data_IF_856541564755
#
_entry.id   IF_856541564755
#
_cell.length_a   1.000
_cell.length_b   1.000
_cell.length_c   1.000
_cell.angle_alpha   90.00
_cell.angle_beta   90.00
_cell.angle_gamma   90.00
#
_symmetry.space_group_name_H-M   'P 1'
#
loop_
_entity.id
_entity.type
_entity.pdbx_description
1 polymer ?
#
# COMPACT_ATOMS: atom_id res chain seq x y z
N UNK A 1 -17.39 -24.28 4.24
CA UNK A 1 -16.57 -23.57 2.87
C UNK A 1 -17.48 -24.13 1.40
N UNK A 2 -16.61 -25.37 1.21
CA UNK A 2 -17.11 -25.58 -0.55
C UNK A 2 -18.75 -25.52 -0.50
N UNK A 3 -19.63 -26.06 0.68
CA UNK A 3 -20.93 -25.96 0.69
C UNK A 3 -21.34 -24.74 -0.11
N UNK A 4 -21.00 -23.91 0.75
CA UNK A 4 -21.44 -22.20 0.63
C UNK A 4 -20.74 -21.76 -0.19
N UNK A 5 -19.29 -22.24 -1.49
CA UNK A 5 -19.38 -21.95 -2.53
C UNK A 5 -20.36 -22.51 -3.23
N UNK A 6 -20.59 -23.76 -3.27
CA UNK A 6 -21.85 -24.66 -3.95
C UNK A 6 -23.12 -23.73 -4.36
N UNK A 7 -23.40 -23.24 -2.78
CA UNK A 7 -24.92 -22.46 -2.95
C UNK A 7 -24.79 -21.41 -3.39
N UNK A 8 -23.68 -20.42 -2.90
CA UNK A 8 -23.56 -19.17 -3.50
C UNK A 8 -23.15 -18.68 -4.86
N UNK A 9 -22.90 -19.26 -5.51
CA UNK A 9 -21.93 -18.86 -6.49
C UNK A 9 -21.70 -20.08 -7.88
N UNK A 10 -22.19 -21.21 -6.86
CA UNK A 10 -21.37 -22.50 -8.11
C UNK A 10 -20.42 -22.75 -8.40
N UNK A 11 -19.25 -22.59 -7.98
CA UNK A 11 -18.38 -22.63 -7.96
C UNK A 11 -17.43 -20.61 -8.37
N UNK A 12 -16.47 -20.66 -8.86
CA UNK A 12 -15.99 -19.72 -9.39
C UNK A 12 -15.56 -19.61 -10.82
N UNK A 13 -15.74 -18.11 -11.43
CA UNK A 13 -15.18 -18.36 -12.79
C UNK A 13 -14.36 -19.16 -13.28
N UNK A 14 -14.34 -19.68 -14.80
CA UNK A 14 -13.46 -20.83 -15.54
C UNK A 14 -12.42 -19.80 -15.95
N UNK A 15 -12.87 -18.70 -16.28
CA UNK A 15 -12.07 -17.87 -17.31
C UNK A 15 -11.13 -17.10 -16.00
N UNK A 16 -11.15 -16.59 -15.37
CA UNK A 16 -10.54 -16.09 -13.80
C UNK A 16 -9.94 -17.16 -13.46
N UNK A 17 -9.95 -18.71 -13.39
CA UNK A 17 -8.97 -19.71 -12.96
C UNK A 17 -7.94 -19.61 -13.88
N UNK A 18 -8.64 -19.59 -15.50
CA UNK A 18 -7.31 -20.03 -16.56
C UNK A 18 -6.32 -18.44 -16.35
N UNK A 19 -6.66 -17.58 -16.39
CA UNK A 19 -6.37 -16.17 -16.30
C UNK A 19 -5.38 -16.43 -14.95
N UNK A 20 -5.68 -16.30 -14.16
CA UNK A 20 -5.02 -16.54 -12.78
C UNK A 20 -3.84 -17.45 -12.98
N UNK A 21 -4.12 -18.73 -13.32
CA UNK A 21 -3.05 -19.55 -13.33
C UNK A 21 -1.85 -18.77 -14.23
N UNK A 22 -2.35 -18.54 -15.52
CA UNK A 22 -1.36 -17.71 -16.49
C UNK A 22 -0.36 -16.89 -15.84
N UNK A 23 -0.80 -16.15 -15.17
CA UNK A 23 -0.23 -14.70 -14.63
C UNK A 23 0.10 -15.50 -13.58
N UNK A 24 -0.22 -16.21 -12.44
CA UNK A 24 0.25 -16.80 -11.63
C UNK A 24 2.07 -17.81 -12.23
N UNK A 25 2.21 -18.67 -12.95
CA UNK A 25 2.89 -19.34 -13.89
C UNK A 25 4.17 -18.23 -14.13
N UNK A 26 3.49 -17.32 -14.57
CA UNK A 26 4.95 -15.95 -15.15
C UNK A 26 5.61 -15.45 -13.83
N UNK A 27 4.57 -15.32 -13.19
CA UNK A 27 5.47 -14.63 -11.52
C UNK A 27 5.93 -15.90 -10.96
N UNK A 28 5.80 -16.82 -10.73
CA UNK A 28 7.02 -17.79 -10.43
C UNK A 28 8.09 -18.54 -11.25
N UNK A 29 7.68 -18.44 -12.31
CA UNK A 29 8.82 -18.34 -13.35
C UNK A 29 9.64 -17.41 -13.70
N UNK A 30 9.49 -16.23 -13.00
CA UNK A 30 10.15 -14.87 -13.03
C UNK A 30 11.40 -14.97 -11.47
N UNK A 31 10.71 -16.19 -10.52
CA UNK A 31 11.57 -16.44 -9.39
C UNK A 31 12.91 -17.14 -9.81
N UNK A 32 13.08 -18.16 -10.51
CA UNK A 32 13.82 -18.79 -10.90
C UNK A 32 14.90 -18.43 -12.09
N UNK A 33 14.52 -17.30 -13.16
CA UNK A 33 15.20 -16.57 -13.86
C UNK A 33 16.64 -16.35 -13.62
N UNK A 34 17.68 -16.19 -14.99
CA UNK A 34 19.05 -16.09 -14.51
C UNK A 34 19.32 -14.39 -14.66
N UNK A 35 20.70 -13.82 -14.18
CA UNK A 35 21.00 -12.98 -13.27
C UNK A 35 21.32 -11.98 -14.33
N UNK A 36 20.31 -10.47 -14.21
CA UNK A 36 20.17 -9.35 -14.91
C UNK A 36 18.64 -8.92 -15.39
N UNK A 37 18.01 -9.89 -14.67
CA UNK A 37 15.99 -9.44 -14.61
C UNK A 37 15.65 -9.69 -13.24
N UNK A 38 15.05 -8.45 -12.62
CA UNK A 38 14.21 -8.36 -11.65
C UNK A 38 12.95 -9.17 -11.56
N UNK A 39 13.18 -10.32 -10.79
CA UNK A 39 11.66 -10.83 -10.71
C UNK A 39 10.86 -10.16 -9.96
N UNK A 40 9.56 -10.63 -10.17
CA UNK A 40 8.28 -10.01 -10.06
C UNK A 40 8.67 -9.32 -8.37
N UNK A 41 9.21 -10.21 -7.14
CA UNK A 41 9.17 -9.58 -6.03
C UNK A 41 10.35 -8.88 -5.85
N UNK A 42 10.99 -8.12 -6.52
CA UNK A 42 12.67 -7.94 -6.31
C UNK A 42 12.01 -6.07 -6.94
N UNK A 43 11.33 -6.53 -8.02
CA UNK A 43 10.99 -5.02 -8.88
C UNK A 43 9.67 -4.31 -7.65
N UNK A 44 8.71 -5.43 -7.23
CA UNK A 44 7.72 -4.87 -6.56
C UNK A 44 8.55 -4.16 -5.24
N UNK A 45 9.54 -4.85 -4.74
CA UNK A 45 9.96 -4.51 -3.22
C UNK A 45 10.81 -3.17 -3.73
N UNK A 46 11.41 -2.91 -4.91
CA UNK A 46 12.31 -1.80 -5.02
C UNK A 46 10.87 -0.48 -5.22
N UNK A 47 9.89 -0.71 -6.45
CA UNK A 47 9.14 0.11 -6.53
C UNK A 47 8.61 0.53 -5.40
N UNK A 48 8.14 -0.18 -3.98
CA UNK A 48 6.94 -0.01 -2.82
C UNK A 48 8.47 0.64 -1.89
N UNK A 49 9.67 0.72 -1.91
CA UNK A 49 10.44 1.62 -1.30
C UNK A 49 10.46 3.01 -1.87
N UNK A 50 10.67 2.97 -3.04
CA UNK A 50 10.82 4.28 -3.77
C UNK A 50 9.47 5.03 -2.96
N UNK A 51 8.32 4.41 -3.57
CA UNK A 51 7.14 5.45 -2.54
C UNK A 51 6.92 5.44 -1.12
N UNK A 52 7.80 4.91 -0.63
CA UNK A 52 7.56 4.84 0.62
C UNK A 52 8.75 5.33 1.38
N UNK A 53 9.59 5.77 0.73
CA UNK A 53 10.55 7.34 0.99
C UNK A 53 10.10 8.90 0.69
N UNK A 54 9.56 8.66 -0.77
CA UNK A 54 8.73 9.97 -0.96
C UNK A 54 7.88 10.25 -0.26
N UNK A 55 6.71 9.78 0.31
CA UNK A 55 5.67 9.63 1.35
C UNK A 55 6.43 10.07 2.94
N UNK A 56 7.26 9.37 3.28
CA UNK A 56 7.94 9.81 4.71
C UNK A 56 8.52 10.85 4.53
N UNK A 57 9.59 11.35 3.46
CA UNK A 57 10.11 12.54 3.41
C UNK A 57 8.74 13.86 3.08
N UNK A 58 7.65 13.24 2.45
CA UNK A 58 6.32 14.72 2.41
C UNK A 58 5.83 14.91 3.56
N UNK A 59 5.73 13.25 4.37
CA UNK A 59 4.75 13.68 5.64
C UNK A 59 5.90 14.28 6.88
N UNK A 60 7.12 13.87 6.99
CA UNK A 60 7.72 14.25 7.62
C UNK A 60 8.40 15.77 7.87
N UNK A 61 7.98 16.81 7.02
CA UNK A 61 8.15 17.92 6.53
C UNK A 61 6.71 19.03 7.29
N UNK A 62 6.24 18.37 8.01
CA UNK A 62 5.12 18.87 8.67
C UNK A 62 4.64 17.90 10.67
N UNK A 63 4.90 18.67 11.36
CA UNK A 63 4.54 18.21 12.04
C UNK A 63 3.29 17.56 12.71
N UNK A 64 1.87 17.77 11.99
CA UNK A 64 0.30 17.01 11.78
C UNK A 64 0.52 16.11 11.11
N UNK A 65 1.32 15.37 11.32
CA UNK A 65 1.17 13.94 10.87
C UNK A 65 2.06 12.45 11.56
N UNK A 66 1.65 12.19 11.96
CA UNK A 66 2.66 10.56 12.69
C UNK A 66 2.29 9.32 11.79
N UNK A 67 3.35 8.90 11.54
CA UNK A 67 3.08 6.82 11.13
C UNK A 67 3.47 6.18 11.93
N UNK A 68 3.26 5.10 11.98
CA UNK A 68 3.74 3.84 12.39
C UNK A 68 5.15 3.64 12.37
N UNK A 69 6.17 3.16 12.73
CA UNK A 69 7.20 2.98 12.82
C UNK A 69 7.45 1.03 12.65
N UNK A 70 8.25 0.59 11.16
CA UNK A 70 8.14 -0.77 10.97
C UNK A 70 9.56 -0.97 11.27
N UNK A 71 10.59 -1.62 12.15
CA UNK A 71 11.53 -1.73 11.85
C UNK A 71 11.94 -3.40 11.56
N UNK A 72 13.26 -2.57 10.35
CA UNK A 72 13.69 -4.17 9.84
C UNK A 72 13.99 -5.33 10.18
N UNK A 73 13.08 -6.09 9.61
CA UNK A 73 13.60 -7.55 9.38
C UNK A 73 13.95 -8.84 8.80
N UNK A 74 14.76 -9.90 9.16
CA UNK A 74 15.28 -10.72 8.41
C UNK A 74 14.12 -11.61 7.74
N UNK A 75 14.07 -11.72 6.18
CA UNK A 75 13.43 -12.31 4.94
C UNK A 75 13.62 -13.40 4.52
N UNK A 76 13.46 -14.70 4.72
CA UNK A 76 13.65 -15.78 4.79
C UNK A 76 13.52 -16.06 2.84
N UNK A 77 12.96 -15.52 2.17
CA UNK A 77 12.43 -15.69 0.83
C UNK A 77 13.43 -14.68 0.06
N UNK A 78 14.11 -13.15 0.66
CA UNK A 78 14.88 -12.81 -0.21
C UNK A 78 16.38 -13.24 0.59
N UNK A 79 16.48 -13.63 1.54
CA UNK A 79 17.54 -13.63 2.44
C UNK A 79 18.30 -12.64 2.63
N UNK A 80 17.96 -11.55 3.04
CA UNK A 80 18.54 -10.15 3.35
C UNK A 80 17.85 -9.49 4.40
N UNK A 81 18.32 -8.47 5.02
CA UNK A 81 17.33 -7.59 6.31
C UNK A 81 16.56 -6.80 5.29
N UNK A 82 15.33 -6.63 5.61
CA UNK A 82 13.87 -6.09 4.81
C UNK A 82 13.25 -5.37 5.48
N UNK A 83 12.97 -3.67 4.92
CA UNK A 83 12.22 -2.78 5.32
C UNK A 83 10.95 -3.34 5.14
N UNK A 84 9.83 -2.86 5.58
CA UNK A 84 8.47 -3.11 5.71
C UNK A 84 7.91 -2.35 4.68
N UNK A 85 7.39 -2.58 3.49
CA UNK A 85 6.90 -1.27 2.82
C UNK A 85 5.49 -2.32 2.51
N UNK A 86 4.53 -1.84 3.67
CA UNK A 86 2.95 -1.66 3.62
C UNK A 86 1.88 -1.41 2.43
N UNK A 87 1.11 -2.02 1.51
CA UNK A 87 0.65 -1.76 0.53
C UNK A 87 -0.52 -0.18 0.76
N UNK A 88 -0.51 0.34 2.39
CA UNK A 88 -1.16 1.07 2.69
C UNK A 88 -0.38 1.94 3.95
N UNK A 89 -0.54 3.26 3.61
CA UNK A 89 0.15 4.14 5.10
C UNK A 89 -0.87 3.90 5.90
N UNK A 90 -0.66 4.37 7.19
CA UNK A 90 -1.49 4.64 8.17
C UNK A 90 -1.55 6.29 9.26
N UNK A 91 -1.56 7.20 8.16
CA UNK A 91 -1.14 8.37 8.72
C UNK A 91 -2.00 8.54 9.83
N UNK A 92 -1.64 9.10 10.98
CA UNK A 92 -2.25 9.96 12.28
C UNK A 92 -2.11 11.37 12.15
N UNK A 93 -3.08 11.97 11.82
CA UNK A 93 -3.64 13.72 12.15
C UNK A 93 -3.41 13.82 13.52
N UNK A 94 -2.20 14.69 13.91
CA UNK A 94 -2.20 15.18 15.16
C UNK A 94 -2.60 16.44 15.86
N UNK A 95 -2.30 16.93 16.98
CA UNK A 95 -3.10 18.28 16.82
C UNK A 95 -4.21 18.76 17.38
N UNK A 96 -4.98 19.52 16.69
CA UNK A 96 -6.22 19.55 16.74
C UNK A 96 -7.46 19.58 15.69
N UNK A 97 -6.71 18.58 15.04
CA UNK A 97 -7.17 17.72 13.87
C UNK A 97 -8.31 16.15 14.30
N UNK A 98 -9.62 17.13 14.44
CA UNK A 98 -10.33 15.46 14.94
C UNK A 98 -10.80 14.53 13.97
N UNK A 99 -10.89 15.44 12.59
CA UNK A 99 -11.39 14.75 11.42
C UNK A 99 -10.54 14.42 10.22
N UNK A 100 -9.52 13.56 10.51
CA UNK A 100 -8.50 13.03 9.38
C UNK A 100 -8.64 13.24 8.20
N UNK A 101 -9.85 12.19 7.88
CA UNK A 101 -10.78 12.12 6.42
C UNK A 101 -11.28 13.11 6.22
N UNK A 102 -12.41 13.85 6.58
CA UNK A 102 -12.57 15.83 6.08
C UNK A 102 -11.64 15.95 5.96
N UNK A 103 -10.25 16.52 6.71
CA UNK A 103 -9.53 17.24 6.61
C UNK A 103 -8.11 17.12 5.39
N UNK A 104 -8.53 15.55 4.98
CA UNK A 104 -7.30 15.25 3.52
C UNK A 104 -8.76 15.59 2.47
N UNK A 105 -9.81 15.35 2.38
CA UNK A 105 -10.69 15.60 1.36
C UNK A 105 -11.01 17.37 1.13
N UNK A 106 -10.60 17.70 1.97
CA UNK A 106 -10.52 19.72 1.72
C UNK A 106 -9.58 19.76 1.15
N UNK A 107 -7.99 19.06 1.32
CA UNK A 107 -6.90 19.11 -0.11
C UNK A 107 -7.22 18.30 -1.01
N UNK A 108 -8.48 17.94 -1.33
CA UNK A 108 -9.19 16.67 -2.50
C UNK A 108 -7.83 15.56 -2.41
N UNK A 109 -7.95 15.03 -1.40
CA UNK A 109 -7.46 13.48 -1.03
C UNK A 109 -8.01 12.84 -0.78
N UNK A 110 -8.40 11.05 -1.60
CA UNK A 110 -9.20 10.21 -0.76
C UNK A 110 -8.93 9.40 -0.03
N UNK A 111 -9.55 9.43 1.38
CA UNK A 111 -8.58 8.68 1.73
C UNK A 111 -9.35 7.43 2.55
N UNK A 112 -9.23 6.40 3.16
CA UNK A 112 -10.02 5.70 4.54
C UNK A 112 -10.01 6.10 5.90
N UNK A 113 -10.78 6.31 6.21
CA UNK A 113 -11.05 6.53 7.70
C UNK A 113 -11.05 6.03 8.98
N UNK A 114 -9.83 5.76 9.85
CA UNK A 114 -9.44 4.79 10.89
C UNK A 114 -10.85 4.26 11.62
N UNK A 115 -11.92 4.83 11.49
CA UNK A 115 -13.91 4.41 12.11
C UNK A 115 -13.62 3.26 11.22
N UNK A 116 -13.68 3.00 9.68
CA UNK A 116 -14.05 1.76 9.38
C UNK A 116 -13.59 0.78 9.98
N UNK A 117 -12.26 0.40 10.55
CA UNK A 117 -10.99 -0.37 10.91
C UNK A 117 -11.52 -0.67 12.55
N UNK A 118 -12.62 0.48 13.11
CA UNK A 118 -12.47 -0.13 14.43
C UNK A 118 -11.67 0.50 15.06
N UNK A 119 -10.81 2.08 14.78
CA UNK A 119 -9.98 3.00 15.22
C UNK A 119 -10.83 4.35 15.17
N UNK A 120 -9.79 5.21 15.41
CA UNK A 120 -10.62 6.93 16.12
C UNK A 120 -10.66 7.60 14.18
N UNK A 121 -11.18 9.04 14.44
CA UNK A 121 -11.09 9.23 13.47
C UNK A 121 -9.72 10.24 12.93
N UNK A 122 -9.04 9.95 13.85
CA UNK A 122 -7.81 10.76 14.05
C UNK A 122 -6.32 9.68 12.98
N UNK A 123 -6.93 8.97 12.70
CA UNK A 123 -6.37 7.46 11.68
C UNK A 123 -6.63 7.62 10.55
N UNK A 124 -6.16 7.53 9.46
CA UNK A 124 -6.46 7.51 7.84
C UNK A 124 -5.83 6.22 7.28
N UNK A 125 -6.19 5.83 6.16
CA UNK A 125 -5.89 4.66 5.25
C UNK A 125 -5.58 5.33 3.86
N UNK A 126 -4.07 5.31 3.61
CA UNK A 126 -4.20 5.99 2.45
C UNK A 126 -3.00 5.06 1.12
N UNK A 127 -3.72 4.71 -0.10
CA UNK A 127 -3.20 3.35 -0.91
C UNK A 127 -1.91 3.94 -1.18
N UNK A 128 -0.91 3.17 -1.57
CA UNK A 128 -0.07 2.67 -1.86
C UNK A 128 0.19 2.42 -3.48
N UNK A 129 -0.77 1.65 -3.62
CA UNK A 129 -0.82 0.74 -5.03
C UNK A 129 -1.54 1.06 -6.02
N UNK A 130 -1.64 2.25 -5.85
CA UNK A 130 -2.55 3.15 -7.05
C UNK A 130 -0.77 3.46 -8.16
N UNK A 131 -1.81 3.58 -9.68
CA UNK A 131 -1.18 4.30 -10.99
C UNK A 131 -0.10 5.17 -10.19
N UNK A 132 1.14 5.49 -10.76
CA UNK A 132 2.68 6.26 -10.66
C UNK A 132 1.72 8.03 -10.68
N UNK A 133 1.28 8.30 -11.74
CA UNK A 133 0.36 9.18 -11.81
C UNK A 133 -0.42 9.65 -10.74
N UNK A 134 -1.53 8.93 -10.52
CA UNK A 134 -1.76 9.36 -8.99
C UNK A 134 -1.00 9.27 -8.12
N UNK A 135 -0.05 8.45 -7.62
CA UNK A 135 1.00 8.43 -6.65
C UNK A 135 1.42 9.86 -6.62
N UNK A 136 2.14 10.36 -7.86
CA UNK A 136 2.75 11.91 -7.51
C UNK A 136 1.78 12.84 -7.01
N UNK A 137 0.79 13.02 -7.68
CA UNK A 137 -0.53 14.14 -7.51
C UNK A 137 -0.99 13.57 -6.10
N UNK A 138 -0.70 12.46 -5.47
CA UNK A 138 -1.00 12.91 -4.28
C UNK A 138 -0.01 13.18 -3.00
N UNK A 139 1.92 12.63 -3.36
CA UNK A 139 2.81 13.72 -2.93
C UNK A 139 2.74 14.77 -3.18
N UNK A 140 2.04 15.50 -4.41
CA UNK A 140 2.28 16.99 -4.61
C UNK A 140 1.15 17.86 -3.96
N UNK A 141 0.04 16.97 -3.48
CA UNK A 141 -1.14 17.52 -2.60
C UNK A 141 -0.82 17.38 -1.24
N UNK A 142 0.00 16.46 -0.46
CA UNK A 142 0.45 16.71 0.64
C UNK A 142 1.29 17.68 0.71
N UNK A 143 2.50 17.67 -0.30
CA UNK A 143 3.51 18.98 0.41
C UNK A 143 2.61 20.26 0.16
N UNK A 144 1.74 20.71 -0.07
CA UNK A 144 0.84 21.64 -0.15
C UNK A 144 -0.04 21.69 1.27
N UNK A 145 0.21 20.88 1.62
CA UNK A 145 -0.74 21.54 3.02
C UNK A 145 0.07 21.81 4.10
N UNK A 146 1.38 21.85 3.84
CA UNK A 146 2.35 22.46 4.67
C UNK A 146 2.73 24.05 4.24
N UNK A 147 2.49 24.65 3.13
CA UNK A 147 2.85 25.94 2.84
C UNK A 147 1.62 26.80 3.36
#
# INVERSE_FOLDING_TARGET
MVKFIELSTIGVSRDSQLRAAQVLKVVSDSCESREGDDSFFEYSYHLMDKRWKKLQEALQQSEMFSMPHFPPQFCTFHKRIFKPQPAFAWVKCEGDIQDCEGFFKEKKILVRSGKHFGDSLKLVRVSMMDRDQNFEVLLRRINSIQT
#
